data_IF_710208990337
#
_entry.id   IF_710208990337
#
_cell.length_a   1.000
_cell.length_b   1.000
_cell.length_c   1.000
_cell.angle_alpha   90.00
_cell.angle_beta   90.00
_cell.angle_gamma   90.00
#
_symmetry.space_group_name_H-M   'P 1'
#
loop_
_entity.id
_entity.type
_entity.pdbx_description
1 polymer ?
#
# COMPACT_ATOMS: atom_id res chain seq x y z
N UNK A 1 20.29 -37.73 6.78
CA UNK A 1 20.84 -36.75 5.98
C UNK A 1 20.03 -36.67 4.95
N UNK A 2 19.74 -35.31 4.68
CA UNK A 2 18.52 -34.76 3.86
C UNK A 2 18.28 -33.32 4.38
N UNK A 3 19.00 -32.55 4.38
CA UNK A 3 18.41 -31.13 4.65
C UNK A 3 17.97 -30.53 3.65
N UNK A 4 16.83 -30.63 3.29
CA UNK A 4 16.30 -29.74 2.07
C UNK A 4 15.84 -28.29 2.31
N UNK A 5 17.25 -27.71 1.83
CA UNK A 5 17.58 -26.40 1.91
C UNK A 5 16.15 -25.91 1.18
N UNK A 6 15.20 -25.39 2.26
CA UNK A 6 14.10 -24.23 1.31
C UNK A 6 14.67 -23.05 0.74
N UNK A 7 15.38 -23.17 -0.36
CA UNK A 7 15.56 -22.54 -1.50
C UNK A 7 14.26 -21.40 -1.42
N UNK A 8 13.59 -20.96 -0.68
CA UNK A 8 12.98 -20.14 -0.64
C UNK A 8 13.86 -18.48 -2.08
N UNK A 9 13.80 -18.89 -3.10
CA UNK A 9 14.01 -18.10 -4.13
C UNK A 9 13.49 -16.57 -3.99
N UNK A 10 13.92 -16.02 -3.48
CA UNK A 10 13.78 -14.66 -2.48
C UNK A 10 13.45 -13.71 -4.52
N UNK A 11 11.98 -14.03 -4.85
CA UNK A 11 11.98 -13.04 -6.70
C UNK A 11 12.54 -12.08 -5.78
N UNK A 12 13.33 -11.80 -6.80
CA UNK A 12 14.10 -10.68 -6.43
C UNK A 12 13.45 -9.43 -7.06
N UNK A 13 12.28 -8.37 -6.64
CA UNK A 13 11.65 -7.34 -7.36
C UNK A 13 12.65 -6.82 -8.20
N UNK A 14 11.69 -7.16 -9.34
CA UNK A 14 12.85 -6.07 -10.23
C UNK A 14 11.53 -4.98 -10.85
N UNK A 15 12.35 -3.77 -11.12
CA UNK A 15 11.09 -2.24 -11.68
C UNK A 15 12.08 -1.69 -12.24
N UNK A 16 11.42 -1.04 -13.35
CA UNK A 16 12.11 -0.29 -14.59
C UNK A 16 12.63 1.21 -13.96
N UNK A 17 13.27 1.79 -14.44
CA UNK A 17 13.60 3.72 -13.53
C UNK A 17 12.74 3.93 -13.63
N UNK A 18 12.01 4.13 -15.13
CA UNK A 18 11.29 4.58 -15.66
C UNK A 18 10.07 4.70 -15.20
N UNK A 19 9.41 3.57 -14.49
CA UNK A 19 8.05 3.37 -13.57
C UNK A 19 8.29 4.18 -12.38
N UNK A 20 9.47 4.45 -11.89
CA UNK A 20 9.77 5.05 -10.69
C UNK A 20 9.32 6.66 -10.57
N UNK A 21 10.04 7.07 -11.49
CA UNK A 21 10.38 8.86 -11.72
C UNK A 21 9.00 9.41 -12.59
N UNK A 22 7.78 9.12 -12.29
CA UNK A 22 6.28 9.60 -12.66
C UNK A 22 5.72 10.21 -11.22
N UNK A 23 4.60 11.15 -11.39
CA UNK A 23 4.26 11.55 -10.45
C UNK A 23 4.69 12.38 -9.66
N UNK A 24 4.01 13.24 -9.09
CA UNK A 24 4.15 14.09 -7.94
C UNK A 24 5.16 14.09 -6.80
N UNK A 25 6.23 14.94 -6.68
CA UNK A 25 7.23 14.90 -5.84
C UNK A 25 6.79 14.08 -4.66
N UNK A 26 5.68 13.81 -4.11
CA UNK A 26 5.35 13.32 -2.68
C UNK A 26 5.39 11.58 -3.49
N UNK A 27 5.01 11.36 -4.18
CA UNK A 27 4.43 10.10 -4.98
C UNK A 27 6.00 9.49 -5.41
N UNK A 28 6.63 10.22 -5.92
CA UNK A 28 7.94 10.03 -6.23
C UNK A 28 8.66 9.35 -4.96
N UNK A 29 9.00 10.49 -4.28
CA UNK A 29 9.96 10.09 -2.57
C UNK A 29 8.99 8.54 -2.23
N UNK A 30 7.68 8.23 -1.98
CA UNK A 30 6.89 7.60 -1.18
C UNK A 30 7.52 6.00 -2.09
N UNK A 31 7.17 6.07 -3.31
CA UNK A 31 6.89 5.05 -4.06
C UNK A 31 8.70 4.72 -4.10
N UNK A 32 9.97 5.55 -4.21
CA UNK A 32 11.25 5.07 -4.36
C UNK A 32 11.87 4.34 -2.74
N UNK A 33 10.71 4.86 -1.40
CA UNK A 33 11.00 3.80 -0.51
C UNK A 33 10.20 2.97 -0.33
N UNK A 34 9.02 2.89 -0.74
CA UNK A 34 8.45 1.05 -0.82
C UNK A 34 9.16 0.53 -1.73
N UNK A 35 9.41 0.68 -2.75
CA UNK A 35 9.95 0.19 -4.23
C UNK A 35 11.66 -0.82 -3.47
N UNK A 36 12.33 0.54 -3.28
CA UNK A 36 13.76 -0.18 -2.74
C UNK A 36 14.27 -0.59 -1.52
N UNK A 37 13.24 -0.45 -0.44
CA UNK A 37 13.75 -0.09 0.96
C UNK A 37 12.30 -0.99 1.61
N UNK A 38 11.07 -1.21 0.97
CA UNK A 38 9.68 -2.05 1.38
C UNK A 38 9.39 -1.23 2.72
N UNK A 39 9.76 0.05 2.87
CA UNK A 39 9.10 0.81 4.01
C UNK A 39 8.93 2.04 3.83
N UNK A 40 7.52 2.80 4.81
CA UNK A 40 7.48 4.49 4.17
C UNK A 40 8.77 5.09 4.76
N UNK A 41 9.00 6.19 4.03
CA UNK A 41 9.88 7.39 4.32
C UNK A 41 9.80 7.59 5.77
N UNK A 42 10.94 7.86 6.71
CA UNK A 42 10.50 8.66 7.61
C UNK A 42 11.25 9.81 7.58
N UNK A 43 10.52 10.43 8.44
CA UNK A 43 10.07 11.97 8.38
C UNK A 43 11.67 12.67 7.89
N UNK A 44 12.93 12.41 8.34
CA UNK A 44 13.98 13.04 7.97
C UNK A 44 14.21 12.75 6.63
N UNK A 45 14.14 11.49 6.05
CA UNK A 45 14.89 10.74 4.75
C UNK A 45 13.25 11.49 3.68
N UNK A 46 12.36 11.20 4.17
CA UNK A 46 11.13 11.79 3.14
C UNK A 46 11.82 13.67 3.26
N UNK A 47 11.89 14.37 3.61
CA UNK A 47 12.35 15.65 3.42
C UNK A 47 13.44 15.79 2.97
N UNK A 48 14.47 15.13 3.18
CA UNK A 48 15.82 15.25 2.46
C UNK A 48 15.26 14.86 0.86
N UNK A 49 14.79 13.99 0.46
CA UNK A 49 14.55 13.57 -0.93
C UNK A 49 13.45 14.58 -1.82
N UNK A 50 12.36 14.95 -1.16
CA UNK A 50 11.18 16.00 -1.30
C UNK A 50 12.36 17.09 -1.59
N UNK A 51 13.01 17.77 -0.69
CA UNK A 51 14.00 18.98 -0.85
C UNK A 51 14.83 18.91 -2.01
N UNK A 52 15.43 17.60 -1.86
CA UNK A 52 16.28 18.03 -3.24
C UNK A 52 15.72 17.65 -4.84
N UNK A 53 14.68 17.23 -4.63
CA UNK A 53 13.36 17.20 -5.98
C UNK A 53 12.45 18.59 -6.32
N UNK A 54 12.75 18.78 -5.54
CA UNK A 54 10.92 20.40 -5.27
C UNK A 54 11.59 21.29 -6.26
N UNK A 55 10.38 21.08 -7.56
CA UNK A 55 10.29 22.05 -8.38
C UNK A 55 11.58 21.51 -9.74
N UNK A 56 12.30 20.44 -9.44
CA UNK A 56 12.69 19.65 -10.10
C UNK A 56 13.03 18.57 -10.50
N UNK A 57 11.91 18.21 -11.34
CA UNK A 57 11.85 16.66 -11.65
C UNK A 57 12.98 16.09 -12.58
N UNK A 58 13.98 16.42 -13.61
CA UNK A 58 15.46 16.27 -13.99
C UNK A 58 16.19 15.82 -12.94
N UNK A 59 16.09 15.93 -11.32
CA UNK A 59 16.69 15.16 -10.15
C UNK A 59 16.50 14.22 -9.85
N UNK A 60 15.31 13.67 -10.38
CA UNK A 60 14.93 12.24 -9.73
C UNK A 60 15.64 10.96 -9.97
N UNK A 61 15.76 10.73 -11.36
CA UNK A 61 16.82 10.14 -11.67
C UNK A 61 18.53 9.91 -10.60
N UNK A 62 18.87 11.39 -10.51
CA UNK A 62 20.39 10.87 -9.85
C UNK A 62 19.35 10.46 -8.55
N UNK A 63 18.62 10.80 -7.78
CA UNK A 63 17.97 10.57 -6.23
C UNK A 63 17.34 8.99 -6.51
N UNK A 64 16.81 8.21 -7.43
CA UNK A 64 16.89 7.11 -7.78
C UNK A 64 18.16 6.53 -7.58
N UNK A 65 19.19 6.86 -8.56
CA UNK A 65 20.43 6.10 -8.38
C UNK A 65 20.95 5.89 -7.27
N UNK A 66 21.05 7.32 -6.91
CA UNK A 66 22.03 7.69 -4.94
C UNK A 66 21.23 6.58 -4.41
N UNK A 67 19.57 6.87 -3.78
CA UNK A 67 19.00 5.44 -2.82
C UNK A 67 19.09 3.78 -3.29
N UNK A 68 19.42 3.95 -5.01
CA UNK A 68 19.54 2.28 -5.16
C UNK A 68 21.32 1.76 -5.21
N UNK A 69 21.73 2.66 -4.72
CA UNK A 69 23.22 2.73 -4.63
C UNK A 69 23.35 2.29 -3.32
N UNK A 70 22.45 2.80 -2.27
CA UNK A 70 22.85 2.53 -1.18
C UNK A 70 22.89 0.99 -0.37
N UNK A 71 23.86 1.19 0.83
CA UNK A 71 23.88 -0.12 1.56
C UNK A 71 22.51 -0.53 2.06
N UNK A 72 21.48 -0.14 1.84
CA UNK A 72 20.18 -0.46 2.65
C UNK A 72 19.12 -1.04 1.47
N UNK A 73 19.18 -0.39 0.29
CA UNK A 73 18.73 -0.62 -0.24
C UNK A 73 19.11 -2.30 -0.96
N UNK A 74 20.25 -2.62 -0.88
CA UNK A 74 21.34 -3.65 -1.12
C UNK A 74 21.11 -4.55 -0.14
N UNK A 75 20.61 -4.43 0.67
CA UNK A 75 19.86 -5.78 1.69
C UNK A 75 18.51 -6.00 1.90
N UNK A 76 17.33 -5.19 1.15
CA UNK A 76 16.45 -5.43 1.01
C UNK A 76 16.19 -6.28 -0.50
N UNK A 77 17.23 -5.99 -1.29
CA UNK A 77 17.64 -6.57 -2.57
C UNK A 77 16.29 -6.39 -3.82
N UNK A 78 16.17 -5.46 -3.93
CA UNK A 78 15.13 -4.86 -5.38
C UNK A 78 16.15 -4.36 -5.65
N UNK A 79 16.22 -4.91 -7.10
CA UNK A 79 17.07 -4.39 -8.78
C UNK A 79 16.27 -3.40 -9.36
N UNK A 80 16.54 -2.26 -9.57
CA UNK A 80 16.32 -1.41 -10.60
C UNK A 80 17.31 -1.26 -11.69
N UNK A 81 16.26 -1.66 -13.03
CA UNK A 81 17.02 -1.80 -14.46
C UNK A 81 16.60 -0.37 -15.20
N UNK A 82 18.32 0.04 -15.03
CA UNK A 82 18.23 1.85 -15.66
C UNK A 82 18.59 1.48 -17.06
N UNK A 83 17.27 2.11 -17.77
CA UNK A 83 17.92 1.62 -19.39
C UNK A 83 18.85 3.07 -20.23
N UNK A 84 19.75 2.89 -21.34
CA UNK A 84 20.75 3.90 -21.43
C UNK A 84 19.94 4.64 -22.63
N UNK A 85 18.54 4.78 -22.79
CA UNK A 85 17.54 5.57 -23.59
C UNK A 85 17.43 7.08 -22.24
N UNK A 86 16.83 8.17 -22.94
CA UNK A 86 16.44 8.69 -21.76
C UNK A 86 15.16 8.51 -20.98
N UNK A 87 15.05 8.25 -20.28
CA UNK A 87 13.47 7.62 -19.41
C UNK A 87 12.60 8.92 -19.72
N UNK A 88 12.04 8.06 -20.27
CA UNK A 88 10.05 8.74 -20.61
C UNK A 88 9.28 8.40 -18.90
N UNK A 89 9.37 8.63 -18.56
CA UNK A 89 8.18 8.42 -17.24
C UNK A 89 6.98 8.17 -18.10
N UNK A 90 6.36 6.82 -17.62
CA UNK A 90 4.98 6.29 -18.43
C UNK A 90 4.04 7.38 -17.62
N UNK A 91 2.70 6.77 -18.59
CA UNK A 91 1.88 8.05 -18.84
C UNK A 91 1.34 8.33 -17.48
N UNK A 92 0.18 8.94 -16.93
CA UNK A 92 -0.09 8.90 -15.22
C UNK A 92 -0.96 7.78 -14.93
N UNK A 93 -1.40 7.09 -15.49
CA UNK A 93 -2.55 5.87 -15.29
C UNK A 93 -1.28 5.07 -14.46
N UNK A 94 -0.37 4.99 -15.33
CA UNK A 94 0.18 3.61 -14.73
C UNK A 94 1.32 4.51 -13.83
N UNK A 95 1.81 4.82 -13.67
CA UNK A 95 2.29 6.25 -12.21
C UNK A 95 1.07 5.86 -10.97
N UNK A 96 0.37 6.09 -11.23
CA UNK A 96 -1.36 5.83 -10.38
C UNK A 96 -1.02 4.33 -9.72
N UNK A 97 -1.36 3.43 -10.76
CA UNK A 97 -1.16 2.19 -10.64
C UNK A 97 -0.38 1.64 -10.06
N UNK A 98 1.37 1.89 -10.14
CA UNK A 98 2.21 1.23 -9.71
C UNK A 98 2.32 1.91 -7.97
N UNK A 99 1.79 3.16 -7.96
CA UNK A 99 1.56 3.41 -6.51
C UNK A 99 0.77 3.35 -5.25
N UNK A 100 -0.17 2.82 -6.30
CA UNK A 100 -1.51 2.02 -5.34
C UNK A 100 -0.95 0.74 -5.31
N UNK A 101 -0.27 -0.04 -5.97
CA UNK A 101 -0.09 -1.34 -5.72
C UNK A 101 1.35 -1.30 -4.87
N UNK A 102 2.34 -0.52 -5.03
CA UNK A 102 3.52 -0.59 -3.88
C UNK A 102 2.52 -0.31 -2.30
N UNK A 103 1.67 0.61 -2.42
CA UNK A 103 0.88 1.36 -1.12
C UNK A 103 -0.35 -0.12 -0.61
N UNK A 104 -0.19 -0.63 -1.21
CA UNK A 104 -1.56 -1.36 -1.12
C UNK A 104 -0.68 -2.73 -0.19
N UNK A 105 0.59 -2.93 -0.94
CA UNK A 105 1.46 -4.17 -0.71
C UNK A 105 1.79 -4.38 0.79
N UNK A 106 2.51 -2.54 0.71
CA UNK A 106 2.74 -2.32 2.09
C UNK A 106 1.53 -2.87 3.28
N UNK A 107 0.64 -1.83 2.82
CA UNK A 107 -0.59 -1.67 3.93
C UNK A 107 -0.80 -3.49 4.53
N UNK A 108 -0.84 -4.08 3.43
CA UNK A 108 -0.85 -5.75 3.84
C UNK A 108 -0.20 -6.44 4.64
N UNK A 109 1.80 -6.31 3.92
CA UNK A 109 2.48 -6.43 4.87
C UNK A 109 2.34 -6.22 6.24
N UNK A 110 2.35 -4.60 6.67
CA UNK A 110 2.21 -3.84 7.95
C UNK A 110 1.00 -4.64 8.84
N UNK A 111 -0.73 -4.74 7.96
CA UNK A 111 -1.30 -5.85 8.43
C UNK A 111 -0.69 -6.88 9.30
N UNK A 112 -0.38 -7.35 8.06
CA UNK A 112 0.17 -9.04 8.52
C UNK A 112 1.13 -9.09 9.97
N UNK A 113 1.94 -8.39 9.78
CA UNK A 113 2.85 -8.19 10.64
C UNK A 113 2.07 -7.22 12.06
N UNK A 114 1.11 -6.55 12.46
CA UNK A 114 0.41 -5.93 12.98
C UNK A 114 -0.71 -7.26 13.77
N UNK A 115 -1.16 -7.90 13.13
CA UNK A 115 -2.17 -9.26 13.50
C UNK A 115 -1.01 -10.06 14.04
N UNK A 116 0.41 -11.09 13.27
CA UNK A 116 0.70 -11.51 14.15
C UNK A 116 1.85 -11.05 15.59
N UNK A 117 2.14 -9.59 15.43
CA UNK A 117 2.22 -9.04 17.18
C UNK A 117 1.56 -9.04 18.07
N UNK A 118 -0.27 -8.69 17.47
CA UNK A 118 -1.29 -9.04 18.52
C UNK A 118 -1.18 -10.19 18.74
N UNK A 119 -1.77 -10.93 17.37
CA UNK A 119 -1.41 -12.68 18.05
C UNK A 119 -0.51 -13.33 19.23
N UNK A 120 0.51 -12.77 19.31
CA UNK A 120 1.66 -12.65 20.12
C UNK A 120 1.00 -12.36 21.50
N UNK A 121 0.99 -11.83 21.30
CA UNK A 121 0.04 -10.64 22.86
C UNK A 121 -1.44 -11.10 22.90
N UNK A 122 -2.17 -12.14 22.73
CA UNK A 122 -3.40 -11.82 23.08
C UNK A 122 -3.79 -13.50 23.07
N UNK A 123 -2.49 -14.15 23.64
CA UNK A 123 -2.86 -15.43 23.97
C UNK A 123 -4.43 -15.26 25.15
N UNK A 124 -5.49 -15.80 24.74
CA UNK A 124 -6.69 -15.50 25.43
C UNK A 124 -7.16 -14.67 26.27
N UNK A 125 -6.57 -13.13 25.99
CA UNK A 125 -6.71 -11.87 26.70
C UNK A 125 -7.46 -10.44 25.94
N UNK A 126 -7.45 -9.60 26.76
CA UNK A 126 -8.50 -8.41 26.70
C UNK A 126 -8.72 -7.35 25.58
N UNK A 127 -7.62 -8.13 24.24
CA UNK A 127 -7.80 -7.43 23.10
C UNK A 127 -9.36 -7.31 22.67
N UNK A 128 -10.30 -7.87 22.59
CA UNK A 128 -11.80 -7.55 21.98
C UNK A 128 -12.13 -5.75 21.92
N UNK A 129 -11.94 -5.47 23.19
CA UNK A 129 -12.06 -3.88 23.22
C UNK A 129 -10.83 -3.13 22.64
N UNK A 130 -9.56 -3.63 22.00
CA UNK A 130 -8.77 -2.88 21.85
C UNK A 130 -9.28 -2.92 20.41
N UNK A 131 -9.65 -4.10 19.35
CA UNK A 131 -10.31 -4.59 18.29
C UNK A 131 -11.72 -3.47 17.95
N UNK A 132 -12.72 -3.52 18.68
CA UNK A 132 -13.34 -2.34 18.75
C UNK A 132 -12.94 -0.92 18.71
N UNK A 133 -11.93 -0.68 19.69
CA UNK A 133 -11.21 0.79 19.73
C UNK A 133 -10.42 1.31 18.53
N UNK A 134 -10.03 0.31 17.61
CA UNK A 134 -9.20 0.32 16.42
C UNK A 134 -10.20 0.42 15.55
N UNK A 135 -11.35 -0.19 15.34
CA UNK A 135 -12.82 0.24 14.32
C UNK A 135 -13.24 1.15 14.57
N UNK A 136 -13.44 1.59 15.72
CA UNK A 136 -13.43 2.67 16.19
C UNK A 136 -12.93 4.00 15.53
N UNK A 137 -11.15 3.48 15.33
CA UNK A 137 -10.85 5.06 15.10
C UNK A 137 -10.39 4.78 13.35
N UNK A 138 -10.62 3.83 13.12
CA UNK A 138 -10.82 3.33 11.58
C UNK A 138 -12.08 4.16 10.67
N UNK A 139 -13.48 3.85 11.48
CA UNK A 139 -14.56 4.73 11.02
C UNK A 139 -14.16 6.57 11.16
N UNK A 140 -13.28 6.82 12.04
CA UNK A 140 -13.23 7.50 12.34
C UNK A 140 -12.51 8.73 10.91
N UNK A 141 -11.51 8.03 10.53
CA UNK A 141 -10.11 8.38 9.53
C UNK A 141 -10.99 7.97 8.49
N UNK A 142 -11.98 7.37 7.95
CA UNK A 142 -12.80 7.69 7.11
C UNK A 142 -13.59 8.28 6.79
N UNK A 143 -14.41 8.54 7.80
CA UNK A 143 -15.33 9.87 7.96
C UNK A 143 -14.60 11.21 7.41
N UNK A 144 -13.26 11.09 8.25
CA UNK A 144 -12.22 12.69 7.76
C UNK A 144 -11.81 12.72 6.65
N UNK A 145 -11.66 11.40 5.51
CA UNK A 145 -11.21 11.36 4.19
C UNK A 145 -12.61 11.85 3.72
N UNK A 146 -13.54 10.97 3.31
CA UNK A 146 -14.64 11.49 2.78
C UNK A 146 -14.92 13.04 3.21
N UNK A 147 -14.55 13.78 3.85
CA UNK A 147 -15.28 15.28 4.21
C UNK A 147 -14.17 15.68 3.25
N UNK A 148 -12.63 15.48 3.46
CA UNK A 148 -11.74 16.06 2.68
C UNK A 148 -11.46 15.91 1.50
N UNK A 149 -12.21 15.48 0.92
CA UNK A 149 -12.73 14.28 -0.43
C UNK A 149 -13.44 15.26 -1.14
N UNK A 150 -15.23 15.59 0.15
CA UNK A 150 -16.00 16.52 -0.39
C UNK A 150 -15.37 17.83 -0.86
N UNK A 151 -14.40 18.33 0.75
CA UNK A 151 -14.13 19.63 0.46
C UNK A 151 -12.99 19.95 -0.59
N UNK A 152 -12.07 19.22 -1.02
CA UNK A 152 -10.95 18.91 -2.44
C UNK A 152 -12.40 19.07 -3.45
N UNK A 153 -13.40 18.13 -3.96
CA UNK A 153 -14.12 18.43 -5.34
C UNK A 153 -14.63 19.79 -4.62
N UNK A 154 -15.41 20.38 -3.90
CA UNK A 154 -16.00 21.61 -3.81
C UNK A 154 -15.31 22.48 -4.12
N UNK A 155 -13.80 22.61 -3.76
CA UNK A 155 -12.86 23.52 -4.29
C UNK A 155 -12.33 23.44 -5.49
N UNK A 156 -12.35 22.37 -6.17
CA UNK A 156 -12.16 22.05 -7.41
C UNK A 156 -13.14 22.88 -8.45
N UNK A 157 -14.78 22.64 -7.99
CA UNK A 157 -15.51 22.76 -8.95
C UNK A 157 -16.53 24.08 -8.55
N UNK A 158 -15.86 24.89 -7.84
CA UNK A 158 -16.08 26.28 -7.21
C UNK A 158 -18.06 25.85 -7.09
N UNK A 159 -18.13 27.02 -6.15
CA UNK A 159 -19.42 27.05 -5.76
C UNK A 159 -20.72 27.06 -7.36
N UNK A 160 -21.60 26.30 -7.84
CA UNK A 160 -22.21 25.67 -8.80
C UNK A 160 -23.64 27.03 -8.67
N UNK A 161 -23.90 27.31 -9.53
CA UNK A 161 -25.51 28.24 -9.64
C UNK A 161 -26.03 27.67 -10.43
N UNK A 162 -27.57 26.83 -9.10
CA UNK A 162 -28.79 26.24 -9.52
C UNK A 162 -28.68 25.04 -10.45
N UNK A 163 -28.80 24.68 -11.38
CA UNK A 163 -29.27 23.27 -11.95
C UNK A 163 -27.73 22.90 -12.00
N UNK A 164 -26.17 23.27 -12.26
CA UNK A 164 -24.99 23.07 -12.01
C UNK A 164 -24.74 21.96 -10.68
N UNK A 165 -25.43 22.53 -9.52
CA UNK A 165 -25.74 22.13 -8.28
C UNK A 165 -26.23 20.72 -8.39
N UNK A 166 -27.33 20.43 -8.93
CA UNK A 166 -28.24 19.19 -9.35
C UNK A 166 -27.42 17.69 -10.19
N UNK A 167 -26.59 18.65 -11.09
CA UNK A 167 -25.44 17.52 -11.85
C UNK A 167 -23.96 16.88 -11.26
N UNK A 168 -23.74 17.95 -10.42
CA UNK A 168 -22.94 18.11 -9.11
C UNK A 168 -23.21 16.49 -8.33
N UNK A 169 -24.45 16.79 -7.73
CA UNK A 169 -24.34 16.37 -6.47
C UNK A 169 -24.94 14.25 -7.28
N UNK A 170 -25.54 14.80 -8.43
CA UNK A 170 -25.36 13.20 -9.44
C UNK A 170 -23.74 12.99 -9.56
N UNK A 171 -23.04 13.30 -9.78
CA UNK A 171 -21.93 13.25 -10.05
C UNK A 171 -21.04 12.81 -8.78
N UNK A 172 -21.51 13.13 -7.75
CA UNK A 172 -20.64 12.48 -6.58
C UNK A 172 -21.16 11.34 -5.87
N UNK A 173 -23.00 11.38 -5.65
CA UNK A 173 -23.23 10.27 -5.35
C UNK A 173 -23.09 8.85 -6.71
N UNK A 174 -23.07 9.43 -7.64
CA UNK A 174 -22.29 7.97 -8.67
C UNK A 174 -20.76 7.71 -8.33
N UNK A 175 -20.13 8.72 -8.07
CA UNK A 175 -18.76 8.11 -7.80
C UNK A 175 -18.73 7.47 -6.43
N UNK A 176 -19.68 8.31 -5.30
CA UNK A 176 -19.91 7.37 -4.24
C UNK A 176 -20.40 6.25 -4.21
N UNK A 177 -21.40 5.77 -5.24
CA UNK A 177 -21.68 4.32 -5.66
C UNK A 177 -20.81 3.63 -6.33
N UNK A 178 -19.61 3.80 -7.20
CA UNK A 178 -18.51 3.76 -7.56
C UNK A 178 -17.77 3.10 -6.94
N UNK A 179 -17.53 3.91 -5.94
CA UNK A 179 -16.38 3.68 -4.61
C UNK A 179 -17.05 2.44 -3.93
N UNK A 180 -18.36 2.85 -3.09
CA UNK A 180 -18.94 1.90 -2.10
C UNK A 180 -18.85 0.26 -3.05
N UNK A 181 -19.06 0.18 -4.41
CA UNK A 181 -19.32 -1.07 -5.14
C UNK A 181 -17.34 -1.62 -5.28
N UNK A 182 -16.79 -0.75 -5.39
CA UNK A 182 -15.38 -1.37 -5.54
C UNK A 182 -14.80 -1.92 -4.17
N UNK A 183 -15.29 -1.11 -2.73
CA UNK A 183 -15.05 -1.02 -1.38
C UNK A 183 -15.79 -2.93 -1.14
N UNK A 184 -16.55 -2.29 -1.66
CA UNK A 184 -17.87 -3.94 -1.22
C UNK A 184 -17.66 -5.30 -2.14
N UNK A 185 -16.36 -5.01 -3.47
CA UNK A 185 -15.82 -6.48 -3.70
C UNK A 185 -14.58 -6.20 -3.12
N UNK A 186 -13.89 -5.18 -2.69
CA UNK A 186 -12.67 -5.48 -1.43
C UNK A 186 -12.67 -6.32 -0.55
N UNK A 187 -14.15 -5.96 0.27
CA UNK A 187 -14.18 -6.62 1.15
C UNK A 187 -14.93 -7.81 1.36
N UNK A 188 -15.53 -8.34 0.27
CA UNK A 188 -16.17 -9.81 -0.07
C UNK A 188 -14.52 -10.54 -0.54
N UNK A 189 -14.03 -9.92 -1.83
CA UNK A 189 -12.39 -10.89 -1.27
C UNK A 189 -11.62 -10.80 -0.07
N UNK A 190 -11.35 -10.00 0.98
CA UNK A 190 -10.86 -10.69 1.54
C UNK A 190 -11.75 -11.37 2.60
N UNK A 191 -13.15 -11.24 2.57
CA UNK A 191 -13.74 -12.05 3.45
C UNK A 191 -13.33 -13.82 3.01
N UNK A 192 -13.69 -14.06 1.80
CA UNK A 192 -13.38 -15.26 1.00
C UNK A 192 -11.92 -15.78 0.75
N UNK A 193 -11.24 -14.71 1.64
CA UNK A 193 -9.65 -15.11 1.82
C UNK A 193 -9.01 -15.75 3.44
N UNK A 194 -10.37 -14.71 4.26
CA UNK A 194 -10.25 -15.42 5.71
C UNK A 194 -10.84 -16.68 5.79
N UNK A 195 -12.26 -16.57 5.33
CA UNK A 195 -12.83 -18.28 5.32
C UNK A 195 -11.95 -19.33 4.61
N UNK A 196 -11.03 -19.01 3.52
CA UNK A 196 -10.17 -20.21 2.87
C UNK A 196 -8.90 -20.72 3.93
N UNK A 197 -8.65 -19.35 4.93
CA UNK A 197 -7.47 -19.57 5.77
C UNK A 197 -7.94 -20.24 7.03
N UNK A 198 -9.54 -20.26 7.37
CA UNK A 198 -10.13 -20.50 8.48
C UNK A 198 -10.24 -22.07 8.37
N UNK A 199 -10.81 -22.53 7.08
CA UNK A 199 -10.81 -23.46 6.55
C UNK A 199 -9.35 -24.73 6.88
N UNK A 200 -8.51 -23.90 6.05
CA UNK A 200 -7.08 -24.44 6.26
C UNK A 200 -6.76 -24.66 8.17
N UNK A 201 -7.07 -23.79 8.58
CA UNK A 201 -6.41 -23.88 9.87
C UNK A 201 -7.34 -24.95 10.34
N UNK A 202 -8.59 -25.20 10.25
CA UNK A 202 -9.42 -26.24 11.17
C UNK A 202 -8.62 -27.96 10.51
N UNK A 203 -8.49 -27.59 9.35
CA UNK A 203 -7.89 -28.80 8.94
C UNK A 203 -6.30 -29.13 9.96
N UNK A 204 -5.68 -28.02 9.95
CA UNK A 204 -4.35 -28.58 10.53
C UNK A 204 -5.00 -29.27 11.85
N UNK A 205 -5.76 -28.09 12.52
CA UNK A 205 -6.28 -28.79 14.01
C UNK A 205 -6.57 -30.16 14.11
N UNK A 206 -7.47 -30.44 13.13
CA UNK A 206 -8.08 -32.18 13.42
C UNK A 206 -6.67 -33.07 12.79
N UNK A 207 -6.07 -32.61 11.78
CA UNK A 207 -4.96 -33.51 11.49
C UNK A 207 -3.75 -33.60 12.82
N UNK A 208 -3.71 -32.44 13.87
CA UNK A 208 -2.79 -32.67 14.97
C UNK A 208 -3.80 -33.51 15.87
N UNK A 209 -5.07 -33.35 16.21
CA UNK A 209 -5.59 -34.02 17.07
C UNK A 209 -5.59 -35.18 16.53
N UNK A 210 -5.67 -36.14 15.18
CA UNK A 210 -5.37 -37.27 14.97
C UNK A 210 -4.54 -37.75 15.56
N UNK A 211 -3.33 -37.42 15.36
CA UNK A 211 -1.91 -38.38 15.57
C UNK A 211 -1.74 -38.84 17.04
N UNK A 212 -1.72 -40.31 16.86
CA UNK A 212 -1.64 -40.91 17.87
C UNK A 212 -0.61 -40.66 18.86
N UNK A 213 -0.46 -40.30 20.32
CA UNK A 213 0.06 -40.01 21.64
C UNK A 213 1.33 -41.07 21.09
N UNK A 214 2.28 -40.67 20.92
CA UNK A 214 3.92 -42.01 20.63
C UNK A 214 4.44 -42.22 22.04
#
# INVERSE_FOLDING_TARGET
>A
MGNDSVDSATDSRHFAATELLGGEDHDFVVNLYLALLGRWPDAVGYRHYRDAIAGQPERRLAMLREMASSAEAGRYGTRIGFEDAPPLPPGPHRVLALSLSLRTEWLQREVARLQEATGLLTGAGPAGALIEARDAALHFEINALRREVTERLDGLLGPAPGEAAAGRDAAVEALARLVADHAGTLVAAAEAKFEARLRSLEARLLALEARPAA
#
